data_IF_940130782660
#
_entry.id   IF_940130782660
#
_cell.length_a   1.000
_cell.length_b   1.000
_cell.length_c   1.000
_cell.angle_alpha   90.00
_cell.angle_beta   90.00
_cell.angle_gamma   90.00
#
_symmetry.space_group_name_H-M   'P 1'
#
loop_
_entity.id
_entity.type
_entity.pdbx_description
1 polymer ?
#
# COMPACT_ATOMS: atom_id res chain seq x y z
N UNK A 1 23.84 21.52 17.64
CA UNK A 1 22.75 22.51 17.71
C UNK A 1 22.26 21.67 15.99
N UNK A 2 22.64 20.63 15.71
CA UNK A 2 22.55 19.99 14.23
C UNK A 2 21.59 18.60 14.33
N UNK A 3 21.46 18.13 15.49
CA UNK A 3 20.65 16.51 15.93
C UNK A 3 19.58 16.65 16.27
N UNK A 4 18.30 17.70 15.71
CA UNK A 4 17.33 17.47 16.03
C UNK A 4 16.03 17.57 14.67
N UNK A 5 17.21 18.08 13.13
CA UNK A 5 16.40 17.64 12.37
C UNK A 5 16.11 16.18 11.31
N UNK A 6 16.67 15.48 12.18
CA UNK A 6 16.58 13.87 11.49
C UNK A 6 15.87 13.19 12.14
N UNK A 7 15.14 13.64 13.20
CA UNK A 7 13.64 12.40 14.01
C UNK A 7 12.72 12.81 12.97
N UNK A 8 12.61 14.55 12.53
CA UNK A 8 11.45 14.90 11.88
C UNK A 8 11.34 14.22 10.20
N UNK A 9 11.97 14.43 9.70
CA UNK A 9 12.50 13.62 8.20
C UNK A 9 12.15 12.21 8.36
N UNK A 10 12.29 11.26 8.87
CA UNK A 10 12.02 9.70 9.30
C UNK A 10 11.16 9.49 9.53
N UNK A 11 10.02 10.17 10.28
CA UNK A 11 8.80 10.27 10.56
C UNK A 11 7.79 10.68 9.92
N UNK A 12 8.40 11.69 9.02
CA UNK A 12 7.71 12.29 8.31
C UNK A 12 7.47 11.14 6.92
N UNK A 13 8.60 10.68 6.28
CA UNK A 13 8.98 9.99 4.77
C UNK A 13 7.64 8.46 4.99
N UNK A 14 8.08 7.81 6.36
CA UNK A 14 7.30 6.87 6.47
C UNK A 14 5.53 6.74 6.57
N UNK A 15 5.22 8.20 6.69
CA UNK A 15 3.65 8.46 6.85
C UNK A 15 3.63 9.79 6.02
N UNK A 16 4.06 10.56 4.82
CA UNK A 16 3.68 11.34 4.74
C UNK A 16 4.51 11.63 2.90
N UNK A 17 5.16 10.67 3.04
CA UNK A 17 6.58 10.27 1.29
C UNK A 17 6.03 10.37 -0.09
N UNK A 18 4.64 10.43 -0.08
CA UNK A 18 3.73 10.13 -1.41
C UNK A 18 2.84 11.94 -1.79
N UNK A 19 3.22 12.78 -1.11
CA UNK A 19 2.36 14.18 -0.93
C UNK A 19 2.84 15.25 -1.84
N UNK A 20 2.36 15.72 -3.13
CA UNK A 20 2.60 16.51 -4.09
C UNK A 20 3.72 16.76 -5.05
N UNK A 21 3.10 16.69 -6.13
CA UNK A 21 3.83 17.50 -7.37
C UNK A 21 2.89 17.68 -8.37
N UNK A 22 2.40 18.65 -8.36
CA UNK A 22 1.34 19.77 -9.69
C UNK A 22 2.14 19.34 -10.67
N UNK A 23 1.64 19.23 -12.20
CA UNK A 23 1.16 19.84 -12.94
C UNK A 23 0.23 19.50 -14.25
N UNK A 24 -0.86 19.75 -14.45
CA UNK A 24 -1.60 19.72 -16.06
C UNK A 24 -1.29 18.52 -16.69
N UNK A 25 -2.72 17.81 -16.98
CA UNK A 25 -3.29 17.09 -18.07
C UNK A 25 -4.56 16.98 -18.46
N UNK A 26 -4.98 17.83 -19.48
CA UNK A 26 -5.08 17.13 -21.20
C UNK A 26 -6.68 16.17 -21.18
N UNK A 27 -7.61 16.77 -21.86
CA UNK A 27 -8.64 15.82 -21.91
C UNK A 27 -8.72 15.20 -23.13
N UNK A 28 -8.62 13.46 -22.28
CA UNK A 28 -8.68 12.19 -23.25
C UNK A 28 -10.24 11.92 -23.13
N UNK A 29 -11.07 11.66 -23.88
CA UNK A 29 -11.96 11.09 -24.09
C UNK A 29 -11.98 9.49 -23.86
N UNK A 30 -12.50 9.14 -22.42
CA UNK A 30 -12.89 7.73 -21.75
C UNK A 30 -14.07 7.48 -21.86
N UNK A 31 -13.98 6.30 -23.40
CA UNK A 31 -14.88 5.75 -23.68
C UNK A 31 -15.54 4.36 -23.06
N UNK A 32 -16.41 4.40 -22.71
CA UNK A 32 -17.68 3.71 -22.32
C UNK A 32 -17.62 2.87 -21.18
N UNK A 33 -18.16 3.80 -19.96
CA UNK A 33 -18.44 3.15 -19.23
C UNK A 33 -19.44 2.30 -18.50
N UNK A 34 -19.06 0.92 -19.51
CA UNK A 34 -19.89 -0.35 -19.13
C UNK A 34 -20.59 -0.40 -17.43
N UNK A 35 -21.93 -1.20 -17.17
CA UNK A 35 -21.81 -1.25 -15.81
C UNK A 35 -21.52 -2.53 -14.83
N UNK A 36 -19.91 -2.49 -15.22
CA UNK A 36 -19.25 -3.41 -14.15
C UNK A 36 -19.47 -3.40 -13.02
N UNK A 37 -20.35 -4.96 -12.63
CA UNK A 37 -20.22 -5.77 -11.52
C UNK A 37 -19.15 -5.32 -10.28
N UNK A 38 -19.26 -4.56 -9.23
CA UNK A 38 -17.66 -3.98 -8.91
C UNK A 38 -16.83 -5.37 -8.54
N UNK A 39 -16.68 -6.71 -8.87
CA UNK A 39 -15.92 -7.85 -8.38
C UNK A 39 -16.25 -8.93 -9.63
N UNK A 40 -16.19 -8.10 -11.01
CA UNK A 40 -16.49 -9.71 -12.02
C UNK A 40 -15.20 -9.70 -12.65
N UNK A 41 -13.96 -8.38 -12.10
CA UNK A 41 -12.49 -8.57 -12.91
C UNK A 41 -11.82 -7.67 -12.13
N UNK A 42 -10.32 -8.41 -11.84
CA UNK A 42 -9.75 -7.37 -10.42
C UNK A 42 -9.66 -5.85 -11.10
N UNK A 43 -9.53 -5.21 -12.30
CA UNK A 43 -9.93 -3.81 -12.90
C UNK A 43 -11.47 -3.57 -12.44
N UNK A 44 -12.11 -4.19 -12.38
CA UNK A 44 -13.61 -3.55 -11.83
C UNK A 44 -13.39 -3.50 -10.55
N UNK A 45 -12.78 -4.43 -9.81
CA UNK A 45 -12.24 -4.37 -7.91
C UNK A 45 -11.62 -2.70 -8.15
N UNK A 46 -10.43 -2.36 -9.08
CA UNK A 46 -9.50 -1.45 -8.71
C UNK A 46 -10.49 0.03 -9.07
N UNK A 47 -11.28 0.00 -10.04
CA UNK A 47 -12.04 1.07 -10.81
C UNK A 47 -13.34 1.27 -9.61
N UNK A 48 -14.16 0.15 -8.93
CA UNK A 48 -14.93 0.45 -7.93
C UNK A 48 -14.30 0.94 -6.76
N UNK A 49 -13.08 0.67 -6.09
CA UNK A 49 -12.34 1.11 -4.97
C UNK A 49 -12.10 3.01 -5.40
N UNK A 50 -11.30 3.06 -6.26
CA UNK A 50 -11.16 4.65 -6.84
C UNK A 50 -12.68 4.87 -6.62
N UNK A 51 -13.76 4.73 -7.20
CA UNK A 51 -15.04 5.52 -7.43
C UNK A 51 -15.54 5.88 -5.81
N UNK A 52 -15.21 4.08 -4.80
CA UNK A 52 -16.15 4.41 -3.62
C UNK A 52 -15.33 5.55 -2.64
N UNK A 53 -13.80 5.57 -2.89
CA UNK A 53 -12.88 6.66 -2.42
C UNK A 53 -13.25 8.17 -2.72
N UNK A 54 -13.48 8.12 -4.25
CA UNK A 54 -13.85 9.45 -4.82
C UNK A 54 -15.22 9.99 -4.05
N UNK A 55 -16.08 9.01 -3.93
CA UNK A 55 -17.45 9.22 -3.24
C UNK A 55 -17.49 9.25 -1.87
N UNK A 56 -16.27 9.15 -1.15
CA UNK A 56 -16.16 8.84 0.38
C UNK A 56 -17.18 7.92 0.55
N UNK A 57 -17.63 7.02 0.07
CA UNK A 57 -17.85 5.89 0.05
C UNK A 57 -17.32 4.67 1.17
N UNK A 58 -16.73 4.71 1.93
CA UNK A 58 -15.70 4.31 3.09
C UNK A 58 -16.61 2.26 2.88
N UNK A 59 -17.35 2.51 3.65
CA UNK A 59 -18.17 1.27 3.20
C UNK A 59 -18.40 0.48 2.02
N UNK A 60 -18.76 0.99 1.29
CA UNK A 60 -18.12 0.18 -0.01
C UNK A 60 -16.98 0.24 -0.45
N UNK A 61 -15.80 0.73 -0.02
CA UNK A 61 -14.69 0.85 -0.34
C UNK A 61 -14.16 -0.80 0.46
N UNK A 62 -14.66 -1.02 1.58
CA UNK A 62 -14.52 -1.75 2.80
C UNK A 62 -14.95 -3.22 1.83
N UNK A 63 -16.07 -3.02 1.28
CA UNK A 63 -16.91 -3.99 1.13
C UNK A 63 -15.81 -4.64 -0.13
N UNK A 64 -15.04 -3.97 -0.68
CA UNK A 64 -14.47 -4.35 -2.19
C UNK A 64 -13.14 -5.24 -1.56
N UNK A 65 -13.05 -5.61 0.11
CA UNK A 65 -11.86 -6.55 0.59
C UNK A 65 -11.88 -7.45 1.01
N UNK A 66 -11.22 -8.74 0.38
CA UNK A 66 -11.23 -9.82 0.96
C UNK A 66 -11.74 -10.57 2.29
N UNK A 67 -12.88 -11.28 2.41
CA UNK A 67 -12.94 -11.54 4.03
C UNK A 67 -12.28 -12.06 4.13
N UNK A 68 -11.27 -12.63 4.09
CA UNK A 68 -9.80 -12.45 5.24
C UNK A 68 -9.06 -11.72 5.73
N UNK A 69 -9.19 -10.21 4.35
CA UNK A 69 -8.65 -9.17 5.33
C UNK A 69 -9.20 -8.72 6.24
N UNK A 70 -10.49 -8.68 6.06
CA UNK A 70 -11.34 -8.36 7.63
C UNK A 70 -10.58 -9.02 8.60
N UNK A 71 -10.61 -10.33 8.52
CA UNK A 71 -10.42 -11.39 9.89
C UNK A 71 -9.24 -10.66 10.38
N UNK A 72 -7.95 -11.10 9.50
CA UNK A 72 -6.79 -10.56 9.82
C UNK A 72 -6.61 -8.79 10.47
N UNK A 73 -7.75 -7.79 10.18
CA UNK A 73 -7.56 -7.02 10.67
C UNK A 73 -8.17 -6.72 11.92
N UNK A 74 -9.09 -7.57 12.46
CA UNK A 74 -10.28 -7.93 13.25
C UNK A 74 -8.97 -7.94 14.41
N UNK A 75 -8.02 -9.27 13.86
CA UNK A 75 -6.80 -9.94 14.76
C UNK A 75 -5.80 -8.93 15.37
N UNK A 76 -5.71 -8.06 14.19
CA UNK A 76 -4.42 -7.10 14.53
C UNK A 76 -5.38 -6.10 15.42
N UNK A 77 -6.47 -5.03 15.54
CA UNK A 77 -6.91 -4.42 16.22
C UNK A 77 -7.43 -5.16 17.74
N UNK A 78 -7.84 -6.36 18.21
CA UNK A 78 -7.51 -7.02 19.08
C UNK A 78 -6.38 -6.83 19.97
N UNK A 79 -5.28 -6.90 19.16
CA UNK A 79 -4.09 -7.17 19.43
C UNK A 79 -3.49 -5.99 20.00
N UNK A 80 -4.46 -4.96 19.24
CA UNK A 80 -3.49 -2.93 19.70
C UNK A 80 -4.14 -2.75 20.89
N UNK A 81 -5.58 -3.62 21.68
CA UNK A 81 -6.28 -3.04 22.50
C UNK A 81 -5.99 -4.12 24.00
N UNK A 82 -5.20 -5.27 23.62
CA UNK A 82 -4.84 -6.14 24.49
C UNK A 82 -3.40 -5.56 25.01
N UNK A 83 -2.86 -5.32 24.23
CA UNK A 83 -1.69 -4.52 24.66
C UNK A 83 -1.41 -3.61 25.70
N UNK A 84 -0.78 -3.64 26.75
CA UNK A 84 -0.43 -3.01 27.89
C UNK A 84 0.54 -1.98 27.20
N UNK A 85 -0.22 -0.29 27.14
CA UNK A 85 0.65 0.48 26.49
C UNK A 85 0.79 1.87 27.64
N UNK A 86 1.81 1.85 28.34
CA UNK A 86 1.90 2.79 29.86
C UNK A 86 2.43 3.91 28.90
N UNK A 87 3.53 3.93 28.24
CA UNK A 87 3.95 4.89 27.06
C UNK A 87 3.32 5.41 26.57
N UNK A 88 2.17 4.94 25.88
CA UNK A 88 0.99 5.96 24.91
C UNK A 88 1.41 5.78 23.36
N UNK A 89 2.17 4.89 23.16
CA UNK A 89 2.17 4.47 21.71
C UNK A 89 1.49 4.08 20.83
N UNK A 90 0.82 2.73 21.39
CA UNK A 90 -0.91 2.66 20.68
C UNK A 90 -1.63 3.48 20.56
N UNK A 91 -1.65 4.62 21.57
CA UNK A 91 -2.30 5.49 21.37
C UNK A 91 -3.36 5.89 20.68
N UNK A 92 -2.43 6.10 19.47
CA UNK A 92 -2.70 6.93 17.98
C UNK A 92 -3.82 5.82 17.08
N UNK A 93 -3.01 4.44 17.58
CA UNK A 93 -3.87 3.99 16.77
C UNK A 93 -5.20 3.37 17.25
N UNK A 94 -5.30 3.46 18.76
CA UNK A 94 -6.44 3.18 19.25
C UNK A 94 -7.20 4.26 18.84
N UNK A 95 -7.13 6.06 18.99
CA UNK A 95 -7.93 6.84 18.04
C UNK A 95 -8.15 6.67 16.41
N UNK A 96 -7.46 5.96 15.83
CA UNK A 96 -8.30 5.54 14.51
C UNK A 96 -8.91 4.58 14.80
N UNK A 97 -8.93 3.42 15.50
CA UNK A 97 -10.25 2.65 15.49
C UNK A 97 -11.68 3.41 16.38
N UNK A 98 -11.61 4.57 16.45
CA UNK A 98 -13.00 5.41 17.27
C UNK A 98 -14.14 5.11 16.55
N UNK A 99 -15.01 4.35 16.95
CA UNK A 99 -15.58 4.54 18.32
C UNK A 99 -15.49 3.63 19.46
N UNK A 100 -14.73 2.78 18.91
CA UNK A 100 -14.10 1.68 19.39
C UNK A 100 -13.24 2.04 20.32
N UNK A 101 -13.58 2.05 21.36
CA UNK A 101 -12.04 2.41 22.68
C UNK A 101 -12.00 1.33 24.00
N UNK A 102 -12.44 0.18 23.59
CA UNK A 102 -11.67 -1.11 24.56
C UNK A 102 -12.01 -2.49 24.10
N UNK A 103 -11.41 -3.13 24.51
CA UNK A 103 -11.08 -4.61 23.73
C UNK A 103 -12.27 -5.14 24.43
N UNK A 104 -13.67 -4.86 25.22
CA UNK A 104 -14.65 -5.52 24.82
C UNK A 104 -15.31 -4.88 23.51
N UNK A 105 -15.38 -3.43 22.96
CA UNK A 105 -15.57 -3.20 21.95
C UNK A 105 -15.80 -3.41 20.72
N UNK A 106 -13.87 -4.13 20.77
CA UNK A 106 -13.36 -4.41 19.65
C UNK A 106 -13.80 -5.60 19.29
N UNK A 107 -13.81 -6.46 20.28
CA UNK A 107 -14.23 -8.07 20.30
C UNK A 107 -15.44 -8.45 19.95
N UNK A 108 -16.49 -7.13 20.23
CA UNK A 108 -17.84 -7.71 19.69
C UNK A 108 -18.02 -7.05 18.35
N UNK A 109 -16.99 -5.89 17.86
CA UNK A 109 -16.94 -5.68 15.81
C UNK A 109 -16.89 -6.74 15.13
N UNK A 110 -17.44 -6.56 13.97
CA UNK A 110 -16.89 -6.67 12.91
C UNK A 110 -15.57 -6.48 11.98
N UNK A 111 -14.82 -7.36 11.57
CA UNK A 111 -13.24 -6.68 11.36
C UNK A 111 -13.67 -6.00 10.29
N UNK A 112 -14.97 -5.63 9.19
CA UNK A 112 -15.50 -4.77 8.47
C UNK A 112 -15.58 -3.40 8.77
N UNK A 113 -16.52 -3.60 9.92
CA UNK A 113 -16.42 -2.41 10.91
C UNK A 113 -15.55 -1.74 11.61
N UNK A 114 -14.45 -2.51 11.63
CA UNK A 114 -13.20 -2.16 12.27
C UNK A 114 -12.49 -1.40 11.40
N UNK A 115 -12.04 -2.10 10.38
CA UNK A 115 -11.66 -1.01 9.24
C UNK A 115 -12.16 -0.31 8.77
N UNK A 116 -13.28 -0.22 8.11
CA UNK A 116 -14.07 0.96 7.93
C UNK A 116 -13.82 1.97 8.74
N UNK A 117 -13.95 2.05 10.29
CA UNK A 117 -13.68 3.12 11.40
C UNK A 117 -12.13 3.39 11.32
N UNK A 118 -11.38 2.47 10.86
CA UNK A 118 -9.72 2.58 10.63
C UNK A 118 -9.69 3.77 9.28
N UNK A 119 -9.92 3.69 8.55
CA UNK A 119 -9.61 3.74 6.83
C UNK A 119 -10.35 5.42 7.24
N UNK A 120 -11.44 5.86 7.91
CA UNK A 120 -12.50 6.97 8.03
C UNK A 120 -11.30 8.01 9.05
N UNK A 121 -11.32 7.28 9.97
CA UNK A 121 -10.01 8.57 10.86
C UNK A 121 -8.84 8.79 10.09
N UNK A 122 -8.42 7.48 9.77
CA UNK A 122 -6.75 7.69 8.72
C UNK A 122 -7.15 8.57 7.84
N UNK A 123 -7.82 8.83 7.00
CA UNK A 123 -8.30 9.71 5.41
C UNK A 123 -8.58 11.34 6.45
N UNK A 124 -9.45 11.12 7.76
CA UNK A 124 -9.79 12.33 8.57
C UNK A 124 -8.40 13.09 8.54
N UNK A 125 -7.18 12.47 8.81
CA UNK A 125 -6.19 12.97 9.40
C UNK A 125 -5.60 13.66 8.29
N UNK A 126 -5.53 13.44 7.06
CA UNK A 126 -5.09 13.63 5.61
C UNK A 126 -5.70 15.02 5.42
N UNK A 127 -5.24 16.29 5.46
CA UNK A 127 -5.25 17.83 5.15
C UNK A 127 -5.48 17.24 3.26
N UNK A 128 -7.02 17.46 2.87
CA UNK A 128 -6.89 17.62 1.30
C UNK A 128 -7.18 16.08 0.90
N UNK A 129 -7.44 15.52 1.76
CA UNK A 129 -7.69 14.58 1.15
C UNK A 129 -8.89 14.36 0.35
N UNK A 130 -9.85 14.42 0.43
CA UNK A 130 -11.24 14.94 -0.03
C UNK A 130 -10.94 15.33 -1.62
N UNK A 131 -10.40 16.94 -1.60
CA UNK A 131 -10.28 17.51 -2.98
C UNK A 131 -9.06 16.78 -3.64
N UNK A 132 -8.13 15.72 -3.21
CA UNK A 132 -7.39 14.98 -3.97
C UNK A 132 -8.19 14.14 -5.05
N UNK A 133 -9.04 13.31 -4.97
CA UNK A 133 -9.81 12.29 -5.33
C UNK A 133 -11.07 13.14 -6.15
N UNK A 134 -11.81 14.44 -5.61
CA UNK A 134 -12.86 14.92 -6.16
C UNK A 134 -12.77 15.32 -7.63
N UNK A 135 -11.38 15.34 -8.35
CA UNK A 135 -11.15 16.04 -9.44
C UNK A 135 -10.39 15.10 -10.79
N UNK A 136 -9.73 13.72 -9.63
CA UNK A 136 -8.73 12.31 -9.98
C UNK A 136 -9.69 11.72 -11.09
N UNK A 137 -8.71 11.50 -12.03
CA UNK A 137 -9.29 10.28 -12.81
C UNK A 137 -8.19 9.07 -12.28
N UNK A 138 -8.89 7.48 -12.95
CA UNK A 138 -8.15 6.14 -12.58
C UNK A 138 -8.07 5.87 -14.26
N UNK A 139 -6.66 6.27 -13.84
CA UNK A 139 -6.05 5.44 -15.55
C UNK A 139 -5.46 4.03 -15.20
N UNK A 140 -5.65 2.89 -15.65
CA UNK A 140 -5.55 1.42 -15.44
C UNK A 140 -4.42 1.24 -16.92
N UNK A 141 -2.98 0.94 -16.51
CA UNK A 141 -2.30 0.87 -17.39
C UNK A 141 -1.66 -0.72 -17.57
N UNK A 142 -2.32 -1.72 -16.80
CA UNK A 142 -2.33 -2.85 -17.08
C UNK A 142 -2.19 -4.12 -16.08
N UNK A 143 -2.49 -4.80 -16.25
CA UNK A 143 -2.70 -5.89 -15.24
C UNK A 143 -1.55 -7.41 -15.11
N UNK A 144 -0.87 -7.18 -13.79
CA UNK A 144 0.44 -8.60 -13.77
C UNK A 144 -0.18 -9.61 -12.99
N UNK A 145 -0.66 -10.81 -13.31
CA UNK A 145 -0.72 -12.02 -12.73
C UNK A 145 0.34 -12.68 -12.08
N UNK A 146 0.26 -12.80 -10.95
CA UNK A 146 1.56 -13.66 -9.96
C UNK A 146 0.64 -14.75 -10.22
N UNK A 147 0.06 -14.95 -9.33
CA UNK A 147 -0.84 -16.60 -9.02
C UNK A 147 -2.19 -16.76 -10.47
N UNK A 148 -2.51 -18.16 -10.12
CA UNK A 148 -3.76 -18.88 -10.48
C UNK A 148 -5.10 -17.41 -10.14
N UNK A 149 -4.74 -17.41 -8.36
CA UNK A 149 -6.04 -16.33 -8.04
C UNK A 149 -5.81 -15.10 -7.72
N UNK A 150 -4.19 -14.89 -8.06
CA UNK A 150 -3.76 -13.05 -7.84
C UNK A 150 -3.26 -11.99 -8.42
N UNK A 151 -3.56 -11.31 -8.77
CA UNK A 151 -3.23 -10.26 -9.87
C UNK A 151 -3.25 -8.68 -9.68
N UNK A 152 -2.16 -8.30 -10.18
CA UNK A 152 -2.11 -6.45 -9.70
C UNK A 152 -2.33 -6.17 -11.01
N UNK A 153 -3.36 -4.96 -10.54
CA UNK A 153 -3.28 -3.74 -11.29
C UNK A 153 -2.51 -2.75 -11.29
N UNK A 154 -2.12 -2.29 -12.52
CA UNK A 154 -1.00 -0.70 -12.21
C UNK A 154 -1.88 -0.07 -12.46
N UNK A 155 -2.31 1.06 -11.29
CA UNK A 155 -3.02 1.96 -11.37
C UNK A 155 -2.39 3.55 -11.31
N UNK A 156 -2.54 4.22 -11.92
CA UNK A 156 -2.73 6.14 -12.20
C UNK A 156 -3.28 6.79 -11.74
N UNK A 157 -2.87 7.59 -10.49
CA UNK A 157 -4.40 8.34 -10.28
C UNK A 157 -3.21 9.60 -10.39
N UNK A 158 -4.10 11.36 -9.38
CA UNK A 158 -3.09 12.37 -9.37
C UNK A 158 -1.62 12.26 -9.11
N UNK A 159 -1.42 11.02 -8.45
CA UNK A 159 0.04 10.84 -7.79
C UNK A 159 0.68 9.99 -9.16
N UNK A 160 2.05 10.78 -9.22
CA UNK A 160 3.03 10.85 -10.60
C UNK A 160 3.20 9.18 -10.39
N UNK A 161 3.59 8.69 -9.02
CA UNK A 161 4.19 6.94 -9.11
C UNK A 161 2.53 6.08 -9.70
N UNK A 162 2.53 5.45 -10.55
CA UNK A 162 1.60 4.24 -11.09
C UNK A 162 2.20 3.13 -9.27
N UNK A 163 0.46 2.75 -9.18
CA UNK A 163 0.61 1.96 -7.79
C UNK A 163 -0.39 0.63 -7.93
N UNK A 164 0.29 -0.30 -7.54
CA UNK A 164 -0.51 -1.41 -7.63
C UNK A 164 -1.43 -1.70 -6.94
N UNK A 165 -2.75 -2.23 -6.74
CA UNK A 165 -3.62 -3.00 -6.61
C UNK A 165 -4.03 -4.16 -6.33
N UNK A 166 -3.44 -4.95 -5.14
CA UNK A 166 -3.35 -6.14 -5.38
C UNK A 166 -4.90 -7.03 -5.01
N UNK A 167 -5.26 -7.38 -5.90
CA UNK A 167 -6.18 -8.53 -5.80
C UNK A 167 -6.44 -10.24 -5.94
N UNK A 168 -7.46 -10.83 -5.27
CA UNK A 168 -7.62 -11.98 -5.40
C UNK A 168 -8.72 -12.63 -6.07
N UNK A 169 -8.87 -14.02 -6.30
CA UNK A 169 -10.36 -14.48 -6.63
C UNK A 169 -10.68 -14.94 -5.37
N UNK A 170 -12.13 -14.86 -4.97
CA UNK A 170 -12.31 -16.42 -4.37
C UNK A 170 -13.75 -16.14 -4.51
N UNK A 171 -14.62 -17.36 -4.78
CA UNK A 171 -15.79 -17.91 -4.97
C UNK A 171 -16.28 -17.59 -6.17
N UNK A 172 -15.10 -17.32 -7.17
CA UNK A 172 -15.62 -16.61 -8.31
C UNK A 172 -15.97 -15.20 -8.65
N UNK A 173 -15.49 -14.13 -7.35
CA UNK A 173 -15.79 -13.14 -7.03
C UNK A 173 -14.08 -12.29 -6.87
N UNK A 174 -14.11 -11.40 -7.71
CA UNK A 174 -12.35 -10.37 -7.29
C UNK A 174 -12.75 -9.40 -6.11
N UNK A 175 -11.58 -9.42 -5.00
CA UNK A 175 -11.44 -8.84 -4.25
C UNK A 175 -10.11 -7.86 -3.83
N UNK A 176 -10.14 -7.16 -3.45
CA UNK A 176 -8.66 -6.24 -2.78
C UNK A 176 -8.65 -6.67 -1.72
N UNK A 177 -6.85 -7.11 -2.12
CA UNK A 177 -5.77 -7.33 -0.55
C UNK A 177 -5.47 -5.88 0.08
N UNK A 178 -5.59 -6.10 1.66
CA UNK A 178 -4.84 -4.77 2.14
C UNK A 178 -3.57 -4.75 1.73
N UNK A 179 -3.27 -3.55 1.56
CA UNK A 179 -1.82 -3.27 0.62
C UNK A 179 -0.69 -3.59 1.86
N UNK A 180 -0.03 -3.83 1.17
CA UNK A 180 1.75 -3.79 2.24
C UNK A 180 1.76 -2.95 3.27
N UNK A 181 1.31 -1.61 3.29
CA UNK A 181 1.31 -0.26 3.90
C UNK A 181 0.53 -0.31 5.41
N UNK A 182 -0.63 -0.75 4.93
CA UNK A 182 -1.42 -1.40 5.98
C UNK A 182 -1.42 -2.47 7.13
N UNK A 183 -0.89 -3.31 6.32
CA UNK A 183 0.15 -4.90 6.67
C UNK A 183 1.58 -4.01 7.61
N UNK A 184 2.27 -2.93 6.97
CA UNK A 184 3.41 -3.19 7.55
C UNK A 184 3.25 -1.91 9.10
N UNK A 185 1.86 -0.83 9.23
CA UNK A 185 1.96 -1.15 10.24
C UNK A 185 1.03 -1.60 11.38
N UNK A 186 0.56 -3.08 11.07
CA UNK A 186 0.29 -4.03 12.03
C UNK A 186 1.23 -4.88 12.00
N UNK A 187 2.22 -5.02 11.51
CA UNK A 187 3.61 -5.76 11.67
C UNK A 187 4.13 -4.61 12.55
N UNK A 188 4.75 -3.47 12.33
CA UNK A 188 5.08 -2.44 13.08
C UNK A 188 4.47 -2.26 14.53
N UNK A 189 3.27 -2.62 14.78
CA UNK A 189 2.95 -2.58 15.77
C UNK A 189 3.10 -3.80 16.65
N UNK A 190 3.14 -4.67 16.00
CA UNK A 190 3.56 -6.24 16.31
C UNK A 190 4.81 -5.90 16.80
N UNK A 191 5.79 -5.25 16.41
CA UNK A 191 7.17 -5.02 16.23
C UNK A 191 7.57 -3.87 17.23
N UNK A 192 6.78 -3.04 17.42
CA UNK A 192 6.94 -2.65 19.17
C UNK A 192 6.73 -2.96 20.53
N UNK A 193 5.42 -4.53 20.39
CA UNK A 193 5.51 -5.45 21.55
C UNK A 193 6.84 -6.22 21.50
N UNK A 194 7.33 -6.55 20.42
CA UNK A 194 8.99 -7.26 20.80
C UNK A 194 9.81 -6.87 20.59
N UNK A 195 10.15 -5.47 20.69
CA UNK A 195 11.41 -4.20 20.56
C UNK A 195 11.03 -3.36 21.68
N UNK A 196 10.14 -3.89 22.90
CA UNK A 196 10.22 -3.11 23.72
C UNK A 196 10.87 -3.83 24.77
N UNK A 197 10.91 -4.95 24.62
CA UNK A 197 11.83 -6.35 25.22
C UNK A 197 13.57 -5.85 25.17
N UNK A 198 13.58 -5.32 23.64
CA UNK A 198 14.57 -5.44 23.63
C UNK A 198 15.42 -3.97 23.54
N UNK A 199 14.43 -2.69 24.03
CA UNK A 199 15.07 -1.12 24.30
C UNK A 199 16.26 -0.78 22.86
N UNK A 200 14.97 -1.33 21.62
CA UNK A 200 16.52 -1.08 20.45
C UNK A 200 16.08 0.90 20.15
N UNK A 201 16.97 1.36 19.81
CA UNK A 201 16.97 3.04 18.96
C UNK A 201 15.91 2.31 17.62
N UNK A 202 15.62 4.04 17.44
CA UNK A 202 15.23 3.87 16.01
C UNK A 202 16.36 3.87 14.76
N UNK A 203 17.19 4.37 15.05
CA UNK A 203 18.98 3.90 14.40
C UNK A 203 19.11 2.32 13.62
N UNK A 204 18.99 1.70 15.28
CA UNK A 204 19.09 0.84 15.40
C UNK A 204 17.60 -0.45 14.38
N UNK A 205 16.84 0.09 14.44
CA UNK A 205 15.40 -0.31 13.31
C UNK A 205 15.97 0.12 12.31
N UNK A 206 16.84 0.88 12.06
CA UNK A 206 16.83 0.92 10.28
C UNK A 206 17.59 0.35 9.82
N UNK A 207 18.62 0.28 10.71
CA UNK A 207 19.88 -0.64 10.24
C UNK A 207 19.63 -2.46 10.72
N UNK A 208 18.64 -2.85 11.17
CA UNK A 208 18.31 -4.13 10.97
C UNK A 208 17.28 -4.24 9.94
N UNK A 209 16.64 -3.78 8.96
CA UNK A 209 15.99 -4.10 8.05
C UNK A 209 16.78 -4.00 6.97
N UNK A 210 16.91 -5.36 6.09
CA UNK A 210 17.67 -5.60 5.49
C UNK A 210 16.74 -6.34 4.43
N UNK A 211 17.25 -5.66 3.08
CA UNK A 211 16.93 -6.39 1.85
C UNK A 211 16.99 -7.75 1.73
N UNK A 212 16.38 -8.80 1.84
CA UNK A 212 16.38 -10.29 1.42
C UNK A 212 16.87 -10.62 0.03
N UNK A 213 15.59 -10.33 -0.42
CA UNK A 213 15.18 -10.78 -1.99
C UNK A 213 14.32 -9.73 -2.98
N UNK A 214 15.05 -9.12 -4.02
CA UNK A 214 13.55 -9.28 -5.18
C UNK A 214 13.65 -9.52 -6.13
N UNK A 215 12.06 -9.97 -6.33
CA UNK A 215 11.19 -10.60 -7.05
C UNK A 215 10.82 -9.44 -8.11
N UNK A 216 10.98 -9.78 -9.30
CA UNK A 216 10.38 -8.91 -10.65
C UNK A 216 9.18 -9.75 -10.94
N UNK A 217 8.28 -9.16 -10.98
CA UNK A 217 6.89 -10.56 -10.74
C UNK A 217 5.99 -9.85 -12.34
N UNK A 218 6.39 -8.71 -13.19
CA UNK A 218 6.13 -7.81 -14.47
C UNK A 218 6.12 -6.76 -14.68
N UNK A 219 5.48 -6.63 -16.03
CA UNK A 219 5.64 -5.01 -16.24
C UNK A 219 4.75 -4.94 -17.20
N UNK A 220 3.93 -3.28 -17.13
CA UNK A 220 3.58 -2.91 -17.78
C UNK A 220 3.60 -1.54 -18.84
N UNK A 221 3.48 -1.25 -20.01
CA UNK A 221 3.96 -0.64 -20.85
C UNK A 221 3.31 0.77 -20.82
N UNK A 222 4.14 1.92 -20.51
CA UNK A 222 3.23 3.33 -20.33
C UNK A 222 3.94 4.00 -21.59
N UNK A 223 3.03 4.27 -22.80
CA UNK A 223 3.91 4.87 -23.77
C UNK A 223 5.00 3.53 -24.96
N UNK A 224 5.82 4.13 -25.82
CA UNK A 224 6.10 3.58 -26.67
C UNK A 224 7.75 3.13 -25.81
N UNK A 225 8.62 3.96 -25.02
CA UNK A 225 10.13 4.23 -24.67
C UNK A 225 9.75 3.88 -22.66
N UNK A 226 8.83 3.75 -22.07
CA UNK A 226 8.71 3.81 -20.68
C UNK A 226 7.49 2.22 -20.53
N UNK A 227 8.31 0.99 -19.26
CA UNK A 227 7.84 0.68 -18.81
C UNK A 227 7.70 0.84 -17.35
N UNK A 228 6.54 -0.20 -16.57
CA UNK A 228 6.59 -0.20 -14.83
C UNK A 228 6.58 -1.12 -14.56
N UNK A 229 7.99 -1.79 -14.02
CA UNK A 229 8.65 -3.50 -13.47
C UNK A 229 8.04 -3.08 -12.04
N UNK A 230 6.65 -4.25 -11.79
CA UNK A 230 6.19 -4.24 -10.80
C UNK A 230 7.04 -5.67 -9.74
N UNK A 231 8.29 -5.02 -8.50
CA UNK A 231 8.97 -5.69 -8.08
C UNK A 231 8.07 -5.73 -6.44
N UNK A 232 8.16 -7.61 -5.90
CA UNK A 232 8.20 -7.45 -4.73
C UNK A 232 9.76 -8.01 -4.07
N UNK A 233 9.86 -6.84 -3.38
CA UNK A 233 11.07 -7.26 -1.94
C UNK A 233 10.31 -7.39 -0.65
N UNK A 234 11.17 -8.50 -0.65
CA UNK A 234 11.53 -9.55 0.74
C UNK A 234 12.34 -8.78 1.76
N UNK A 235 11.57 -8.19 2.86
CA UNK A 235 13.00 -7.47 3.61
C UNK A 235 12.68 -8.23 4.73
N UNK A 236 13.68 -8.31 5.24
CA UNK A 236 13.51 -9.41 6.50
C UNK A 236 14.41 -8.31 7.80
N UNK A 237 14.03 -8.88 8.90
CA UNK A 237 14.41 -7.89 10.01
C UNK A 237 14.35 -8.85 11.26
N UNK A 238 15.69 -9.09 11.67
CA UNK A 238 15.42 -10.45 12.75
C UNK A 238 15.11 -12.04 12.28
N UNK A 239 14.04 -12.06 13.31
CA UNK A 239 13.10 -13.44 13.33
C UNK A 239 11.45 -13.32 12.67
N UNK A 240 12.00 -11.75 11.74
CA UNK A 240 10.56 -11.67 10.91
C UNK A 240 11.12 -10.87 9.35
N UNK A 241 10.21 -11.60 8.57
CA UNK A 241 10.41 -11.21 7.01
C UNK A 241 8.61 -10.80 6.67
N UNK A 242 9.07 -9.75 5.55
CA UNK A 242 7.27 -9.35 4.56
C UNK A 242 8.20 -8.89 3.62
N UNK A 243 6.91 -9.23 2.75
CA UNK A 243 7.37 -8.11 1.48
C UNK A 243 6.84 -7.09 0.65
N UNK A 244 7.49 -6.38 0.04
CA UNK A 244 6.95 -5.06 -0.34
C UNK A 244 6.80 -5.19 -1.52
N UNK A 245 5.70 -4.34 -2.10
CA UNK A 245 5.51 -3.96 -3.71
C UNK A 245 5.62 -2.54 -4.41
N UNK A 246 6.66 -2.55 -5.42
CA UNK A 246 6.78 -1.34 -5.71
C UNK A 246 6.95 -1.45 -7.38
N UNK A 247 6.42 0.01 -8.17
CA UNK A 247 6.52 -0.18 -9.34
C UNK A 247 8.00 0.76 -9.52
N UNK A 248 9.26 -0.04 -10.20
CA UNK A 248 9.89 0.81 -10.81
C UNK A 248 9.75 1.14 -12.22
N UNK A 249 9.72 2.47 -12.68
CA UNK A 249 9.41 2.96 -14.01
C UNK A 249 11.10 2.25 -14.90
N UNK A 250 10.75 1.96 -16.18
CA UNK A 250 12.37 1.40 -16.34
C UNK A 250 12.07 2.03 -18.11
N UNK A 251 12.91 2.73 -18.17
CA UNK A 251 13.00 3.43 -19.60
C UNK A 251 13.83 2.40 -21.05
N UNK A 252 13.43 2.22 -22.16
CA UNK A 252 13.96 1.36 -23.42
C UNK A 252 15.31 2.53 -23.55
N UNK A 253 16.50 1.94 -23.28
CA UNK A 253 17.46 2.46 -23.61
C UNK A 253 18.42 1.58 -25.04
N UNK A 254 19.50 2.21 -25.60
CA UNK A 254 20.37 1.31 -26.42
C UNK A 254 21.55 0.87 -25.87
N UNK A 255 22.18 -0.04 -25.33
CA UNK A 255 21.58 -2.09 -25.99
C UNK A 255 20.90 -1.72 -24.57
N UNK A 256 20.46 -1.47 -22.86
CA UNK A 256 19.76 -1.90 -22.27
C UNK A 256 18.90 -0.87 -21.64
N UNK A 257 17.54 -1.59 -21.25
CA UNK A 257 16.70 -0.62 -20.49
C UNK A 257 17.29 0.04 -18.71
N UNK A 258 17.21 1.35 -18.85
CA UNK A 258 17.81 2.11 -17.64
C UNK A 258 16.77 2.38 -16.67
N UNK A 259 17.07 2.24 -15.33
CA UNK A 259 16.49 2.58 -14.16
C UNK A 259 16.85 4.32 -13.84
N UNK A 260 15.60 4.62 -13.48
CA UNK A 260 15.58 6.44 -13.43
C UNK A 260 16.21 7.04 -12.34
N UNK A 261 16.25 6.15 -11.52
CA UNK A 261 16.87 6.96 -10.42
C UNK A 261 18.26 6.42 -9.76
N UNK A 262 19.30 6.74 -9.63
CA UNK A 262 20.47 7.61 -9.59
C UNK A 262 21.58 6.96 -8.63
N UNK A 263 20.83 6.48 -7.42
CA UNK A 263 21.43 5.40 -6.18
C UNK A 263 21.98 4.69 -6.41
N UNK A 264 21.14 4.00 -7.51
CA UNK A 264 21.83 2.46 -8.63
C UNK A 264 22.28 1.06 -6.90
N UNK A 265 20.72 0.13 -6.93
CA UNK A 265 20.90 -0.61 -6.10
C UNK A 265 21.14 -1.88 -7.18
N UNK A 266 22.15 -1.95 -7.78
CA UNK A 266 22.49 -3.53 -7.89
C UNK A 266 22.03 -4.46 -8.66
N UNK A 267 21.69 -5.13 -7.10
CA UNK A 267 20.44 -6.21 -6.66
C UNK A 267 19.15 -6.14 -8.00
N UNK A 268 18.58 -4.75 -7.81
CA UNK A 268 17.25 -4.71 -8.49
C UNK A 268 17.78 -4.63 -9.86
N UNK A 269 18.46 -3.95 -10.71
CA UNK A 269 18.96 -3.64 -11.56
C UNK A 269 19.51 -5.44 -12.62
N UNK A 270 20.19 -5.92 -11.06
CA UNK A 270 20.90 -7.49 -11.28
C UNK A 270 19.37 -8.58 -12.03
N UNK A 271 18.30 -8.10 -10.88
CA UNK A 271 17.34 -8.62 -10.57
C UNK A 271 16.39 -8.41 -12.21
N UNK A 272 16.30 -7.59 -12.71
CA UNK A 272 15.54 -6.79 -13.89
C UNK A 272 16.79 -7.96 -15.33
N UNK A 273 17.79 -7.60 -15.21
CA UNK A 273 18.68 -8.08 -16.59
C UNK A 273 18.30 -9.66 -16.40
N UNK A 274 18.39 -10.38 -15.46
CA UNK A 274 17.97 -12.10 -15.45
C UNK A 274 16.69 -11.86 -15.67
N UNK A 275 15.61 -10.90 -14.92
CA UNK A 275 14.28 -11.91 -15.74
C UNK A 275 13.88 -11.34 -17.32
N UNK A 276 14.44 -9.91 -17.91
CA UNK A 276 14.75 -9.64 -19.27
C UNK A 276 15.44 -9.57 -20.20
N UNK A 277 16.55 -10.45 -19.64
CA UNK A 277 17.75 -10.44 -20.77
C UNK A 277 17.96 -9.21 -21.03
N UNK A 278 18.31 -8.06 -20.03
CA UNK A 278 19.30 -7.22 -20.24
C UNK A 278 20.67 -7.47 -20.36
#
# INVERSE_FOLDING_TARGET
MLLNISKHVISNYIVFGAFLSLVVFSNAPVGGQENLKPQSSPVAVARGSFEALKNQDIPAFVALFHPDEHKRFKAFASDVFAFDDPDGQVRQIRELLAPYDSSESVASADGSELLAAFLKNSFAQVPGFEEIFKNAELEVLGEIEEKLDTVHVITRTVMPRPSPISCRKSEGRWYQLLNVETMRMITAFERTQHFRDKALSIETLSTSIKMDKIDVLGHVNDGEDLAHALCRTEMKMEDFSFSVFACYPVRKGEPAWELLNADDKTELVDALREKWGM
#
